data_IF_689000802179
#
_entry.id   IF_689000802179
#
_cell.length_a   1.000
_cell.length_b   1.000
_cell.length_c   1.000
_cell.angle_alpha   90.00
_cell.angle_beta   90.00
_cell.angle_gamma   90.00
#
_symmetry.space_group_name_H-M   'P 1'
#
loop_
_entity.id
_entity.type
_entity.pdbx_description
1 polymer ?
#
# COMPACT_ATOMS: atom_id res chain seq x y z
N UNK A 1 -66.89 19.68 -51.59
CA UNK A 1 -67.85 18.60 -51.60
C UNK A 1 -67.49 17.84 -52.17
N UNK A 2 -67.53 16.10 -51.72
CA UNK A 2 -67.38 15.80 -50.71
C UNK A 2 -66.02 14.83 -50.36
N UNK A 3 -66.17 14.72 -49.13
CA UNK A 3 -66.25 13.41 -48.05
C UNK A 3 -65.01 12.90 -48.09
N UNK A 4 -64.50 12.00 -47.32
CA UNK A 4 -64.80 11.98 -45.50
C UNK A 4 -63.63 11.03 -45.49
N UNK A 5 -62.89 11.37 -43.84
CA UNK A 5 -63.27 11.17 -42.89
C UNK A 5 -62.45 9.20 -42.70
N UNK A 6 -61.53 9.51 -41.76
CA UNK A 6 -61.03 7.59 -40.52
C UNK A 6 -60.64 6.93 -40.82
N UNK A 7 -59.37 6.87 -39.92
CA UNK A 7 -59.03 6.10 -39.19
C UNK A 7 -58.41 4.50 -38.75
N UNK A 8 -57.21 4.44 -38.44
CA UNK A 8 -56.51 2.92 -37.62
C UNK A 8 -56.13 2.04 -38.90
N UNK A 9 -54.52 1.99 -38.57
CA UNK A 9 -53.98 0.85 -38.32
C UNK A 9 -53.08 0.19 -39.01
N UNK A 10 -51.44 0.60 -38.99
CA UNK A 10 -50.84 -0.58 -38.22
C UNK A 10 -49.46 0.00 -38.35
N UNK A 11 -48.57 -0.28 -37.21
CA UNK A 11 -47.11 -0.18 -37.11
C UNK A 11 -46.08 -1.12 -38.30
N UNK A 12 -45.15 -0.65 -38.45
CA UNK A 12 -43.75 -1.28 -38.90
C UNK A 12 -42.77 -0.54 -39.40
N UNK A 13 -41.96 -0.21 -37.98
CA UNK A 13 -40.83 0.14 -38.09
C UNK A 13 -39.83 -0.53 -38.17
N UNK A 14 -38.81 -0.16 -39.40
CA UNK A 14 -37.69 -1.02 -39.65
C UNK A 14 -36.79 -0.90 -38.14
N UNK A 15 -36.73 -1.77 -38.00
CA UNK A 15 -35.32 -2.08 -36.98
C UNK A 15 -34.12 -1.84 -37.94
N UNK A 16 -33.44 -1.05 -37.15
CA UNK A 16 -31.89 -0.57 -37.92
C UNK A 16 -30.91 -1.43 -36.76
N UNK A 17 -30.78 -2.23 -36.88
CA UNK A 17 -29.56 -3.28 -36.26
C UNK A 17 -28.29 -2.26 -36.33
N UNK A 18 -28.42 -1.95 -34.81
CA UNK A 18 -27.43 -1.01 -33.63
C UNK A 18 -26.30 -2.00 -33.62
N UNK A 19 -24.59 -1.89 -34.71
CA UNK A 19 -23.67 -2.90 -34.49
C UNK A 19 -23.12 -3.09 -32.86
N UNK A 20 -23.60 -3.65 -32.07
CA UNK A 20 -22.86 -4.32 -31.19
C UNK A 20 -21.09 -4.25 -31.29
N UNK A 21 -20.61 -3.52 -31.58
CA UNK A 21 -18.59 -4.31 -31.57
C UNK A 21 -18.45 -4.43 -30.23
N UNK A 22 -18.01 -5.14 -29.95
CA UNK A 22 -17.68 -5.75 -28.25
C UNK A 22 -17.27 -4.37 -27.66
N UNK A 23 -17.67 -4.04 -26.12
CA UNK A 23 -17.26 -2.80 -25.80
C UNK A 23 -15.63 -2.38 -25.86
N UNK A 24 -15.11 -1.17 -26.49
CA UNK A 24 -13.46 -1.01 -26.64
C UNK A 24 -13.00 -1.22 -25.11
N UNK A 25 -12.19 -2.11 -25.00
CA UNK A 25 -11.75 -2.02 -23.32
C UNK A 25 -10.70 -0.97 -23.39
N UNK A 26 -11.19 -0.40 -22.12
CA UNK A 26 -10.37 0.92 -21.79
C UNK A 26 -9.04 1.15 -22.11
N UNK A 27 -8.41 1.98 -22.61
CA UNK A 27 -6.94 2.04 -23.08
C UNK A 27 -6.45 2.14 -21.70
N UNK A 28 -5.57 1.22 -21.41
CA UNK A 28 -4.46 1.90 -20.66
C UNK A 28 -3.87 2.63 -20.66
N UNK A 29 -4.09 3.77 -19.25
CA UNK A 29 -3.71 5.03 -19.14
C UNK A 29 -1.90 5.18 -18.63
N UNK A 30 -1.55 5.95 -19.09
CA UNK A 30 -0.41 6.54 -19.20
C UNK A 30 0.61 7.79 -18.67
N UNK A 31 -0.77 8.10 -17.69
CA UNK A 31 -0.35 9.66 -17.05
C UNK A 31 -1.40 9.22 -15.82
N UNK A 32 -1.26 10.54 -14.65
CA UNK A 32 -1.88 10.51 -13.69
C UNK A 32 -2.88 11.21 -14.23
N UNK A 33 -4.32 11.05 -12.92
CA UNK A 33 -5.48 11.45 -12.92
C UNK A 33 -5.47 13.11 -12.80
N UNK A 34 -6.19 13.92 -13.63
CA UNK A 34 -6.31 15.33 -13.03
C UNK A 34 -6.49 15.03 -11.42
N UNK A 35 -6.14 15.98 -10.26
CA UNK A 35 -6.46 16.14 -9.00
C UNK A 35 -8.28 16.29 -8.65
N UNK A 36 -8.37 17.12 -10.01
CA UNK A 36 -10.00 17.20 -9.99
C UNK A 36 -11.04 16.10 -10.23
N UNK A 37 -10.50 15.07 -10.47
CA UNK A 37 -11.37 13.56 -10.84
C UNK A 37 -11.00 12.86 -9.65
N UNK A 38 -10.61 13.72 -8.53
CA UNK A 38 -10.78 12.87 -6.61
C UNK A 38 -12.26 13.09 -6.73
N UNK A 39 -12.87 13.70 -7.83
CA UNK A 39 -14.73 13.57 -6.86
C UNK A 39 -15.17 12.75 -7.92
N UNK A 40 -14.48 12.35 -9.20
CA UNK A 40 -15.51 11.23 -9.78
C UNK A 40 -15.60 9.90 -8.88
N UNK A 41 -16.37 9.48 -9.18
CA UNK A 41 -16.58 7.69 -9.10
C UNK A 41 -15.66 7.33 -9.64
N UNK A 42 -14.89 6.25 -9.15
CA UNK A 42 -13.92 5.39 -9.68
C UNK A 42 -14.74 3.99 -10.57
N UNK A 43 -14.04 3.64 -11.61
CA UNK A 43 -14.62 2.78 -12.52
C UNK A 43 -14.59 1.30 -11.40
N UNK A 44 -15.63 0.77 -11.74
CA UNK A 44 -16.22 -0.90 -11.19
C UNK A 44 -14.69 -1.67 -10.97
N UNK A 45 -14.96 -2.29 -9.61
CA UNK A 45 -13.74 -3.58 -9.33
C UNK A 45 -14.04 -4.63 -9.71
N UNK A 46 -13.83 -5.04 -10.85
CA UNK A 46 -13.32 -6.39 -11.70
C UNK A 46 -12.92 -7.27 -11.10
N UNK A 47 -12.63 -7.74 -9.87
CA UNK A 47 -12.07 -8.64 -9.49
C UNK A 47 -11.63 -8.53 -7.81
N UNK A 48 -12.26 -8.09 -6.64
CA UNK A 48 -12.25 -7.87 -5.59
C UNK A 48 -11.30 -8.90 -5.09
N UNK A 49 -11.61 -9.89 -5.28
CA UNK A 49 -10.95 -11.12 -4.10
C UNK A 49 -9.77 -11.71 -4.57
N UNK A 50 -9.29 -10.86 -5.63
CA UNK A 50 -7.79 -10.58 -5.73
C UNK A 50 -7.07 -9.19 -4.58
N UNK A 51 -7.72 -8.46 -4.54
CA UNK A 51 -7.59 -7.39 -3.07
C UNK A 51 -8.01 -8.10 -1.45
N UNK A 52 -8.90 -8.65 -1.95
CA UNK A 52 -8.99 -9.49 -0.08
C UNK A 52 -7.66 -10.20 -0.13
N UNK A 53 -6.78 -10.89 -0.59
CA UNK A 53 -5.52 -11.88 -0.14
C UNK A 53 -4.67 -11.32 0.35
N UNK A 54 -4.10 -11.93 1.46
CA UNK A 54 -2.71 -11.44 2.39
C UNK A 54 -1.61 -11.01 1.89
N UNK A 55 -1.19 -11.17 0.14
CA UNK A 55 -0.40 -10.52 -0.34
C UNK A 55 -1.05 -10.25 -1.86
N UNK A 56 -1.12 -8.75 -1.74
CA UNK A 56 -1.71 -8.22 -3.02
C UNK A 56 -0.15 -7.53 -3.83
N UNK A 57 0.67 -6.84 -2.73
CA UNK A 57 2.15 -6.25 -3.47
C UNK A 57 2.61 -7.24 -4.35
N UNK A 58 3.36 -7.15 -5.59
CA UNK A 58 4.31 -7.69 -6.15
C UNK A 58 5.72 -7.09 -5.25
N UNK A 59 5.78 -6.37 -4.86
CA UNK A 59 6.95 -6.27 -3.91
C UNK A 59 7.29 -6.92 -2.45
N UNK A 60 8.26 -6.99 -1.94
CA UNK A 60 8.29 -7.81 -0.31
C UNK A 60 8.88 -6.58 0.24
N UNK A 61 8.08 -6.31 1.45
CA UNK A 61 8.44 -5.22 2.53
C UNK A 61 8.85 -6.17 3.70
N UNK A 62 9.71 -6.08 3.99
CA UNK A 62 10.04 -6.72 5.58
C UNK A 62 9.05 -5.84 6.25
N UNK A 63 8.77 -6.43 7.86
CA UNK A 63 7.77 -5.50 8.69
C UNK A 63 6.21 -6.24 8.42
N UNK A 64 5.72 -6.85 9.45
CA UNK A 64 4.96 -7.61 9.01
C UNK A 64 3.37 -7.20 8.87
N UNK A 65 3.62 -6.01 8.72
CA UNK A 65 2.52 -4.43 8.34
C UNK A 65 1.47 -5.07 7.84
N UNK A 66 1.34 -5.61 6.95
CA UNK A 66 0.25 -6.27 6.14
C UNK A 66 -0.58 -6.84 7.08
N UNK A 67 -0.14 -7.57 8.36
CA UNK A 67 -1.19 -7.94 9.89
C UNK A 67 -1.84 -6.62 9.69
N UNK A 68 -1.73 -5.23 9.72
CA UNK A 68 -2.41 -4.16 10.23
C UNK A 68 -3.29 -3.40 9.51
N UNK A 69 -3.27 -3.83 7.81
CA UNK A 69 -4.54 -3.99 7.28
C UNK A 69 -5.96 -4.07 7.64
N UNK A 70 -6.58 -5.01 8.21
CA UNK A 70 -7.52 -5.25 8.59
C UNK A 70 -7.60 -4.72 9.72
N UNK A 71 -6.91 -4.45 11.05
CA UNK A 71 -7.12 -3.01 11.61
C UNK A 71 -7.33 -1.94 11.14
N UNK A 72 -6.89 -1.59 9.77
CA UNK A 72 -6.75 -0.03 9.52
C UNK A 72 -8.10 -0.31 8.83
N UNK A 73 -8.18 -1.13 8.30
CA UNK A 73 -9.55 -1.00 7.05
C UNK A 73 -10.57 -1.35 8.34
N UNK A 74 -10.85 -1.96 9.44
CA UNK A 74 -12.07 -1.68 10.29
C UNK A 74 -12.52 -0.16 11.05
N UNK A 75 -10.87 0.53 11.25
CA UNK A 75 -11.13 1.85 11.39
C UNK A 75 -12.03 3.10 10.28
N UNK A 76 -11.27 2.25 9.43
CA UNK A 76 -11.98 3.41 8.42
C UNK A 76 -12.97 3.08 7.92
N UNK A 77 -13.92 2.09 7.85
CA UNK A 77 -15.05 1.57 7.01
C UNK A 77 -15.86 1.85 8.41
N UNK A 78 -15.09 2.30 10.01
CA UNK A 78 -16.18 2.78 11.21
C UNK A 78 -16.65 3.67 11.17
N UNK A 79 -16.14 5.15 9.55
CA UNK A 79 -16.43 5.97 9.70
C UNK A 79 -17.44 6.40 8.86
N UNK A 80 -18.45 6.91 8.62
CA UNK A 80 -19.31 6.78 7.64
C UNK A 80 -19.41 8.21 7.43
N UNK A 81 -19.99 8.46 6.14
CA UNK A 81 -19.19 8.17 4.90
C UNK A 81 -17.39 7.74 5.10
N UNK A 82 -16.92 6.57 4.51
CA UNK A 82 -15.45 6.21 4.70
C UNK A 82 -14.73 7.40 3.94
N UNK A 83 -13.67 7.96 4.17
CA UNK A 83 -12.67 8.72 2.95
C UNK A 83 -12.80 8.42 1.64
N UNK A 84 -12.72 9.19 0.80
CA UNK A 84 -12.91 9.08 -0.55
C UNK A 84 -11.37 9.02 -1.10
N UNK A 85 -9.98 9.44 -0.54
CA UNK A 85 -8.89 9.46 -0.61
C UNK A 85 -7.82 9.04 0.22
N UNK A 86 -7.06 7.90 0.20
CA UNK A 86 -6.20 7.56 0.81
C UNK A 86 -4.64 8.13 0.17
N UNK A 87 -3.79 8.88 1.14
CA UNK A 87 -2.58 8.49 1.11
C UNK A 87 -1.47 8.02 1.57
N UNK A 88 -0.63 7.29 0.84
CA UNK A 88 0.61 6.83 1.29
C UNK A 88 1.55 7.21 1.77
N UNK A 89 2.59 8.45 2.27
CA UNK A 89 3.48 9.05 2.31
C UNK A 89 4.99 8.36 2.03
N UNK A 90 4.81 6.63 2.53
CA UNK A 90 6.08 5.94 3.02
C UNK A 90 5.27 4.49 2.26
N UNK A 91 4.63 4.93 0.97
CA UNK A 91 3.87 3.63 0.28
C UNK A 91 4.68 2.16 0.42
N UNK A 92 6.03 2.20 -0.03
CA UNK A 92 7.01 0.89 0.42
C UNK A 92 6.07 -0.03 -0.67
N UNK A 93 5.27 -1.06 0.17
CA UNK A 93 5.02 -2.47 -0.76
C UNK A 93 3.50 -2.16 -0.90
N UNK A 94 2.80 -0.75 -0.58
CA UNK A 94 1.24 -0.05 -0.98
C UNK A 94 0.31 -1.17 -0.44
N UNK A 95 1.08 -2.20 0.79
CA UNK A 95 -0.62 -3.37 0.90
C UNK A 95 -1.68 -3.12 1.61
N UNK A 96 -1.49 -1.92 2.40
CA UNK A 96 -2.57 -1.24 2.59
C UNK A 96 -3.56 -0.44 1.62
N UNK A 97 -2.83 0.75 1.07
CA UNK A 97 -3.59 0.73 -0.13
C UNK A 97 -4.41 0.19 -1.20
N UNK A 98 -3.00 -0.71 -1.81
CA UNK A 98 -3.58 -1.83 -2.78
C UNK A 98 -5.18 -2.54 -1.97
N UNK A 99 -5.11 -2.99 -1.23
CA UNK A 99 -5.66 -3.57 -0.47
C UNK A 99 -7.61 -2.48 -0.42
N UNK A 100 -7.22 -1.61 0.72
CA UNK A 100 -8.45 -0.49 0.78
C UNK A 100 -9.01 -0.03 -0.98
N UNK A 101 -8.18 0.63 -1.53
CA UNK A 101 -8.81 0.60 -2.73
C UNK A 101 -9.14 -0.65 -3.97
N UNK A 102 -8.49 -1.25 -4.05
CA UNK A 102 -9.03 -2.79 -4.52
C UNK A 102 -10.38 -3.64 -4.05
N UNK A 103 -10.50 -3.45 -2.71
CA UNK A 103 -12.25 -3.78 -2.01
C UNK A 103 -12.98 -2.11 -1.83
N UNK A 104 -12.44 -1.43 -2.66
CA UNK A 104 -13.60 -0.42 -2.24
C UNK A 104 -13.79 0.16 -0.96
N UNK A 105 -12.82 0.08 -0.09
CA UNK A 105 -13.10 0.64 1.20
C UNK A 105 -13.01 2.33 1.06
N UNK A 106 -11.88 2.40 0.28
CA UNK A 106 -11.49 3.58 0.11
C UNK A 106 -11.99 4.29 -1.75
N UNK A 107 -12.30 5.08 -2.46
CA UNK A 107 -12.30 5.41 -3.70
C UNK A 107 -11.13 5.55 -4.51
N UNK A 108 -10.12 6.24 -3.81
CA UNK A 108 -8.98 6.83 -4.61
C UNK A 108 -8.10 6.53 -3.83
N UNK A 109 -6.61 6.13 -4.47
CA UNK A 109 -5.05 6.23 -3.31
C UNK A 109 -3.97 7.03 -4.31
N UNK A 110 -3.53 7.45 -3.87
CA UNK A 110 -2.16 7.84 -4.16
C UNK A 110 -0.93 7.72 -3.27
N UNK A 111 0.14 7.15 -3.88
CA UNK A 111 1.08 6.22 -3.67
C UNK A 111 2.30 7.11 -3.52
N UNK A 112 3.06 7.24 -2.53
CA UNK A 112 3.99 8.14 -2.34
C UNK A 112 5.59 7.53 -1.96
N UNK A 113 6.37 7.58 -2.55
CA UNK A 113 7.79 7.19 -1.36
C UNK A 113 8.74 8.00 -1.79
N UNK A 114 9.55 8.13 -1.28
CA UNK A 114 10.91 9.36 -0.93
C UNK A 114 11.84 7.89 -2.07
N UNK A 115 12.07 6.49 -1.84
CA UNK A 115 12.60 6.33 -2.66
C UNK A 115 12.17 5.78 -4.03
N UNK A 116 12.96 6.93 -5.00
CA UNK A 116 13.04 6.63 -6.75
C UNK A 116 12.66 5.42 -7.27
N UNK A 117 13.44 4.31 -6.59
CA UNK A 117 13.72 3.23 -7.31
C UNK A 117 12.11 2.36 -6.86
N UNK A 118 11.43 2.59 -6.01
CA UNK A 118 9.96 2.28 -5.43
C UNK A 118 9.01 2.89 -5.74
N UNK A 119 9.28 4.51 -5.78
CA UNK A 119 8.49 5.18 -6.76
C UNK A 119 8.44 5.41 -7.90
N UNK A 120 9.33 4.89 -8.85
CA UNK A 120 8.86 4.11 -10.13
C UNK A 120 8.70 3.24 -10.52
N UNK A 121 9.01 2.31 -9.66
CA UNK A 121 8.12 1.08 -10.10
C UNK A 121 6.68 0.82 -9.83
N UNK A 122 6.60 1.72 -8.70
CA UNK A 122 4.86 1.95 -8.83
C UNK A 122 3.78 2.71 -10.08
N UNK A 123 4.96 4.15 -10.14
CA UNK A 123 4.57 4.59 -11.20
C UNK A 123 4.40 3.69 -12.67
N UNK A 124 5.57 2.91 -13.10
CA UNK A 124 5.44 2.08 -14.02
C UNK A 124 4.49 1.06 -14.08
N UNK A 125 4.00 0.70 -12.62
CA UNK A 125 3.33 -0.79 -12.39
C UNK A 125 2.04 -0.04 -12.84
N UNK A 126 1.84 1.27 -12.41
CA UNK A 126 0.25 2.07 -12.67
C UNK A 126 0.09 2.37 -14.34
N UNK A 127 0.98 2.98 -14.48
CA UNK A 127 0.81 3.73 -15.80
C UNK A 127 1.43 3.01 -16.94
N UNK A 128 2.80 1.65 -16.75
CA UNK A 128 3.08 1.39 -18.24
C UNK A 128 3.14 -0.08 -17.57
N UNK A 129 2.47 -0.66 -17.39
CA UNK A 129 1.97 -2.12 -17.25
C UNK A 129 2.71 -3.00 -17.81
N UNK A 130 1.65 -2.76 -19.10
CA UNK A 130 2.38 -3.78 -20.34
C UNK A 130 4.01 -3.69 -20.45
N UNK A 131 3.88 -2.42 -20.74
CA UNK A 131 6.15 -2.44 -20.70
C UNK A 131 6.55 -3.15 -19.23
N UNK A 132 6.27 -2.89 -18.02
CA UNK A 132 6.78 -3.93 -17.29
C UNK A 132 6.96 -4.83 -17.33
N UNK A 133 5.66 -5.92 -17.46
CA UNK A 133 5.51 -6.85 -17.49
C UNK A 133 6.18 -7.68 -18.93
N UNK A 134 6.44 -7.25 -19.87
CA UNK A 134 7.36 -7.81 -20.83
C UNK A 134 8.56 -7.74 -20.43
N UNK A 135 9.26 -6.48 -19.82
CA UNK A 135 10.40 -6.20 -19.57
C UNK A 135 10.57 -7.27 -18.47
N UNK A 136 10.04 -7.53 -17.09
CA UNK A 136 10.18 -8.66 -16.52
C UNK A 136 10.08 -9.88 -16.93
N UNK A 137 9.42 -10.02 -18.25
CA UNK A 137 9.54 -11.31 -18.84
C UNK A 137 10.69 -11.46 -19.35
N UNK A 138 11.20 -10.89 -20.20
CA UNK A 138 12.39 -10.71 -20.44
C UNK A 138 13.67 -10.60 -19.85
N UNK A 139 13.89 -10.47 -18.66
CA UNK A 139 15.25 -10.38 -18.02
C UNK A 139 15.59 -11.79 -17.08
N UNK A 140 16.44 -12.08 -17.40
CA UNK A 140 16.99 -13.58 -16.81
C UNK A 140 17.26 -13.23 -15.61
N UNK A 141 16.49 -14.59 -14.51
CA UNK A 141 16.83 -14.54 -13.27
C UNK A 141 18.39 -15.58 -12.60
N UNK A 142 19.37 -14.79 -12.86
CA UNK A 142 20.59 -15.25 -12.71
C UNK A 142 21.49 -14.35 -11.66
N UNK A 143 22.14 -15.00 -10.62
CA UNK A 143 23.67 -13.84 -9.64
C UNK A 143 24.33 -13.05 -10.40
N UNK A 144 24.55 -13.21 -11.86
CA UNK A 144 25.52 -12.17 -12.76
C UNK A 144 23.99 -11.02 -12.93
N UNK A 145 23.36 -11.31 -12.85
CA UNK A 145 22.36 -10.31 -13.30
C UNK A 145 22.27 -9.50 -11.92
N UNK A 146 21.85 -10.25 -11.04
CA UNK A 146 21.99 -9.42 -9.74
C UNK A 146 23.02 -8.33 -9.28
N UNK A 147 24.19 -9.06 -9.63
CA UNK A 147 25.48 -8.32 -9.66
C UNK A 147 25.21 -7.00 -10.39
N UNK A 148 25.46 -7.14 -11.67
CA UNK A 148 24.86 -6.08 -12.84
C UNK A 148 23.63 -5.46 -12.09
N UNK A 149 22.47 -5.43 -11.94
CA UNK A 149 21.65 -4.49 -11.57
C UNK A 149 21.83 -3.69 -9.41
N UNK A 150 22.60 -5.31 -9.54
CA UNK A 150 23.10 -4.19 -7.71
C UNK A 150 24.78 -2.69 -8.01
N UNK A 151 24.74 -2.99 -9.10
CA UNK A 151 26.10 -1.89 -9.61
C UNK A 151 25.32 -0.63 -10.63
N UNK A 152 24.36 -1.04 -11.49
CA UNK A 152 23.96 -0.10 -12.38
C UNK A 152 23.08 0.60 -11.41
N UNK A 153 22.89 1.97 -11.88
CA UNK A 153 22.44 3.29 -11.79
C UNK A 153 21.30 4.30 -12.77
N UNK A 154 20.39 3.34 -12.95
CA UNK A 154 19.18 3.99 -14.30
C UNK A 154 19.01 5.30 -13.56
N UNK A 155 18.53 5.98 -14.80
CA UNK A 155 17.91 7.44 -14.40
C UNK A 155 16.65 7.21 -15.67
N UNK A 156 16.54 6.49 -16.11
CA UNK A 156 14.97 6.47 -16.49
C UNK A 156 13.73 5.97 -15.21
N UNK A 157 12.71 5.58 -15.58
CA UNK A 157 11.68 5.92 -14.62
C UNK A 157 11.52 4.03 -14.69
N UNK A 158 11.49 3.66 -16.17
CA UNK A 158 11.13 2.57 -16.61
C UNK A 158 12.47 1.21 -16.14
N UNK A 159 13.65 1.89 -16.24
CA UNK A 159 14.60 1.18 -15.81
C UNK A 159 14.83 1.26 -14.32
N UNK A 160 14.36 1.60 -13.62
CA UNK A 160 14.54 2.34 -12.18
C UNK A 160 13.16 0.98 -11.63
N UNK A 161 12.20 1.09 -12.50
CA UNK A 161 11.32 0.41 -12.00
C UNK A 161 11.82 -1.70 -12.36
N UNK A 162 12.20 -1.79 -13.33
CA UNK A 162 12.70 -2.93 -13.68
C UNK A 162 13.73 -3.63 -12.57
N UNK A 163 14.59 -2.50 -12.14
CA UNK A 163 15.98 -2.22 -11.03
C UNK A 163 15.16 -2.88 -9.75
N UNK A 164 14.28 -2.07 -9.32
CA UNK A 164 13.22 -2.15 -7.74
C UNK A 164 12.55 -3.69 -7.95
N UNK A 165 12.10 -3.95 -8.77
CA UNK A 165 11.38 -5.40 -8.82
C UNK A 165 12.42 -6.79 -8.87
N UNK A 166 13.61 -6.20 -9.97
CA UNK A 166 14.44 -7.20 -10.03
C UNK A 166 14.65 -7.50 -8.58
N UNK A 167 15.42 -6.58 -7.85
CA UNK A 167 16.42 -6.46 -6.61
C UNK A 167 15.29 -7.07 -5.56
N UNK A 168 14.24 -6.52 -5.29
CA UNK A 168 13.08 -7.12 -4.45
C UNK A 168 12.96 -7.98 -4.44
N UNK A 169 13.05 -8.95 -5.28
CA UNK A 169 12.51 -10.14 -5.88
C UNK A 169 13.50 -11.48 -5.30
N UNK A 170 14.77 -10.92 -6.10
CA UNK A 170 16.28 -11.59 -5.85
C UNK A 170 17.37 -11.07 -4.32
N UNK A 171 17.04 -10.34 -4.30
CA UNK A 171 17.63 -10.12 -2.80
C UNK A 171 17.31 -10.47 -1.37
N UNK A 172 18.03 -10.71 -0.66
CA UNK A 172 18.05 -11.81 0.76
C UNK A 172 16.48 -10.51 1.50
N UNK A 173 15.56 -10.74 1.95
CA UNK A 173 14.13 -10.13 2.95
C UNK A 173 13.58 -9.16 1.70
N UNK A 174 14.32 -9.09 0.34
CA UNK A 174 14.03 -7.96 -0.35
C UNK A 174 14.30 -6.71 -0.34
N UNK A 175 15.32 -6.41 0.50
CA UNK A 175 15.70 -4.96 0.99
C UNK A 175 16.48 -4.74 -0.68
N UNK A 176 16.46 -3.33 -0.96
CA UNK A 176 17.08 -2.68 -2.10
C UNK A 176 18.49 -2.15 -1.88
N UNK A 177 18.35 -1.70 -0.75
CA UNK A 177 19.66 -0.68 -0.32
C UNK A 177 20.68 -1.51 0.33
N UNK A 178 21.65 -0.81 0.66
CA UNK A 178 23.02 -1.54 1.56
C UNK A 178 23.47 -2.62 1.50
N UNK A 179 24.19 -3.73 2.22
CA UNK A 179 25.01 -4.79 2.17
C UNK A 179 23.91 -5.92 1.84
N UNK A 180 22.72 -6.19 1.84
CA UNK A 180 22.27 -7.01 1.19
C UNK A 180 22.36 -8.33 -0.02
N UNK A 181 22.59 -9.40 0.29
CA UNK A 181 23.17 -9.85 -0.74
C UNK A 181 22.16 -10.89 -1.13
N UNK A 182 22.12 -11.61 -2.67
CA UNK A 182 21.48 -12.01 -3.07
C UNK A 182 20.20 -13.48 -2.17
N UNK A 183 19.37 -13.57 -2.82
CA UNK A 183 18.54 -14.39 -1.68
C UNK A 183 19.17 -16.06 -2.18
N UNK A 184 19.81 -17.28 -0.82
CA UNK A 184 20.28 -17.98 -0.76
C UNK A 184 22.00 -17.76 -1.37
N UNK A 185 22.50 -16.65 -1.25
CA UNK A 185 23.83 -16.30 -1.50
C UNK A 185 24.39 -16.57 -2.94
N UNK A 186 25.47 -16.09 -3.17
CA UNK A 186 25.94 -16.19 -4.64
C UNK A 186 26.43 -17.13 -5.21
N UNK A 187 26.60 -18.26 -4.26
CA UNK A 187 27.26 -19.27 -4.62
C UNK A 187 26.45 -20.45 -5.82
N UNK A 188 24.84 -20.40 -4.97
CA UNK A 188 24.13 -21.17 -6.21
C UNK A 188 24.44 -22.54 -6.22
N UNK A 189 24.78 -22.86 -5.28
CA UNK A 189 25.27 -24.58 -5.19
C UNK A 189 24.21 -25.80 -5.60
N UNK A 190 23.76 -26.50 -5.87
CA UNK A 190 22.51 -27.90 -5.85
C UNK A 190 22.17 -27.95 -4.57
N UNK A 191 22.74 -27.41 -3.53
CA UNK A 191 22.60 -28.07 -2.46
C UNK A 191 21.70 -26.76 -1.55
N UNK A 192 21.87 -25.47 -2.76
CA UNK A 192 21.27 -24.10 -1.85
C UNK A 192 19.48 -24.39 -1.79
N UNK A 193 19.33 -24.13 -0.80
CA UNK A 193 17.93 -23.86 -0.65
C UNK A 193 16.36 -23.05 -1.16
N UNK A 194 17.27 -21.98 -0.99
CA UNK A 194 16.40 -20.91 -1.55
C UNK A 194 17.36 -20.20 -2.79
N UNK A 195 17.36 -20.76 -4.05
CA UNK A 195 17.33 -19.98 -5.65
C UNK A 195 17.59 -18.97 -5.43
N UNK A 196 18.29 -17.76 -6.72
CA UNK A 196 17.68 -16.86 -6.64
C UNK A 196 16.46 -16.42 -7.33
N UNK A 197 15.78 -17.26 -7.91
CA UNK A 197 14.71 -17.18 -8.79
C UNK A 197 13.62 -17.71 -7.78
N UNK A 198 13.54 -18.24 -6.98
CA UNK A 198 12.98 -19.00 -6.00
C UNK A 198 11.63 -17.90 -5.42
N UNK A 199 11.43 -16.84 -5.77
CA UNK A 199 10.58 -15.77 -5.09
C UNK A 199 10.59 -15.05 -6.46
N UNK A 200 10.79 -15.17 -7.61
CA UNK A 200 10.95 -14.30 -9.09
C UNK A 200 9.74 -15.49 -9.83
N UNK A 201 8.39 -15.21 -9.43
CA UNK A 201 7.48 -16.34 -10.68
C UNK A 201 6.85 -14.99 -11.48
N UNK A 202 7.18 -15.25 -12.19
CA UNK A 202 6.99 -13.93 -13.76
C UNK A 202 5.30 -14.00 -13.67
N UNK A 203 4.89 -15.36 -13.96
CA UNK A 203 3.28 -15.10 -14.22
C UNK A 203 2.30 -14.65 -12.94
N UNK A 204 3.05 -15.29 -11.55
CA UNK A 204 2.13 -14.19 -10.74
C UNK A 204 2.46 -13.06 -10.46
N UNK A 205 3.67 -12.43 -10.44
CA UNK A 205 4.34 -11.40 -10.62
C UNK A 205 3.05 -10.88 -11.75
N UNK A 206 2.92 -10.48 -12.79
CA UNK A 206 2.81 -10.56 -13.95
C UNK A 206 0.89 -10.09 -13.47
N UNK A 207 -0.16 -11.34 -13.16
CA UNK A 207 -1.22 -11.13 -13.04
C UNK A 207 -1.36 -10.05 -11.75
N UNK A 208 -0.13 -9.87 -10.99
CA UNK A 208 -0.66 -8.86 -9.51
C UNK A 208 -0.15 -7.08 -10.34
N UNK A 209 0.58 -7.02 -11.32
CA UNK A 209 1.34 -5.79 -12.08
C UNK A 209 -0.07 -5.49 -13.05
N UNK A 210 -1.00 -6.56 -13.21
CA UNK A 210 -1.58 -6.35 -14.49
C UNK A 210 -2.76 -5.86 -13.58
N UNK A 211 -3.24 -6.47 -12.64
CA UNK A 211 -4.49 -5.91 -11.73
C UNK A 211 -4.38 -4.42 -11.08
N UNK A 212 -2.45 -4.12 -11.02
CA UNK A 212 -2.67 -2.77 -10.45
C UNK A 212 -2.79 -1.45 -11.68
N UNK A 213 -2.70 -2.02 -12.91
CA UNK A 213 -2.33 -1.23 -13.80
C UNK A 213 -4.28 -1.01 -14.03
N UNK A 214 -5.04 -1.88 -13.43
CA UNK A 214 -6.13 -1.72 -13.79
C UNK A 214 -6.83 -0.95 -12.70
N UNK A 215 -6.31 -0.73 -11.33
CA UNK A 215 -6.43 0.30 -10.73
C UNK A 215 -6.13 1.89 -10.89
N UNK A 216 -4.94 1.91 -12.03
CA UNK A 216 -4.69 3.04 -12.50
C UNK A 216 -5.93 3.26 -13.73
N UNK A 217 -5.99 2.44 -14.67
CA UNK A 217 -6.96 2.48 -15.58
C UNK A 217 -8.56 3.31 -15.35
N UNK A 218 -9.19 2.93 -14.06
CA UNK A 218 -10.36 2.97 -13.46
C UNK A 218 -10.36 4.20 -12.72
N UNK A 219 -9.24 4.93 -12.45
CA UNK A 219 -9.24 6.21 -11.29
C UNK A 219 -9.23 6.01 -10.13
N UNK A 220 -8.71 4.59 -9.54
CA UNK A 220 -8.63 3.76 -8.07
C UNK A 220 -6.77 4.28 -7.59
N UNK A 221 -5.95 4.49 -8.76
CA UNK A 221 -4.86 4.58 -8.47
C UNK A 221 -4.45 6.06 -9.09
N UNK A 222 -4.72 7.18 -8.23
CA UNK A 222 -4.64 8.84 -9.08
C UNK A 222 -3.03 9.23 -9.28
N UNK A 223 -2.20 8.93 -8.74
CA UNK A 223 -1.03 9.08 -8.78
C UNK A 223 0.34 8.20 -8.21
N UNK A 224 1.36 8.29 -8.57
CA UNK A 224 2.33 8.03 -7.89
C UNK A 224 3.59 9.50 -7.46
N UNK A 225 3.88 9.22 -6.60
CA UNK A 225 4.97 10.48 -6.25
C UNK A 225 5.89 10.49 -5.83
N UNK A 226 7.43 10.48 -6.16
CA UNK A 226 8.67 10.76 -6.00
C UNK A 226 8.76 11.51 -4.87
N UNK A 227 8.45 11.94 -4.09
CA UNK A 227 8.60 12.59 -2.25
C UNK A 227 8.92 12.45 -1.16
N UNK A 228 9.24 13.50 -0.53
CA UNK A 228 9.22 12.88 1.25
C UNK A 228 8.20 12.94 1.45
N UNK A 229 7.58 12.72 3.02
CA UNK A 229 6.46 12.59 3.60
C UNK A 229 6.33 14.45 3.86
N UNK A 230 7.08 15.64 3.79
CA UNK A 230 6.91 16.38 4.09
C UNK A 230 6.27 17.47 3.12
N UNK A 231 7.12 17.27 1.64
CA UNK A 231 6.08 17.53 0.32
C UNK A 231 4.77 16.46 0.46
N UNK A 232 5.06 15.43 0.66
CA UNK A 232 3.62 14.57 0.17
C UNK A 232 2.57 15.56 1.25
N UNK A 233 2.51 15.75 2.25
CA UNK A 233 1.75 16.35 3.39
C UNK A 233 1.35 18.22 2.82
N UNK A 234 2.11 18.65 2.55
CA UNK A 234 2.03 20.03 2.00
C UNK A 234 1.29 19.94 0.19
N UNK A 235 1.34 18.77 -0.19
CA UNK A 235 0.34 18.69 -1.88
C UNK A 235 -0.86 18.07 -1.10
N UNK A 236 -1.11 17.79 -0.16
CA UNK A 236 -2.34 17.24 0.01
C UNK A 236 -3.11 18.86 0.51
N UNK A 237 -2.57 19.54 0.60
CA UNK A 237 -2.94 20.88 1.36
C UNK A 237 -3.40 21.80 -0.05
N UNK A 238 -2.57 21.57 -0.79
CA UNK A 238 -2.17 22.69 -1.77
C UNK A 238 -3.22 22.14 -3.23
N UNK A 239 -3.20 20.36 -3.35
CA UNK A 239 -3.74 19.80 -4.60
C UNK A 239 -5.20 19.61 -3.90
N UNK A 240 -5.38 18.94 -3.04
CA UNK A 240 -6.45 17.96 -2.62
C UNK A 240 -7.67 18.52 -1.54
N UNK A 241 -6.71 19.16 -0.33
CA UNK A 241 -8.25 20.42 0.50
C UNK A 241 -8.75 21.03 -0.16
N UNK A 242 -8.54 21.77 -1.23
CA UNK A 242 -9.84 22.80 -2.09
C UNK A 242 -10.94 21.92 -2.93
N UNK A 243 -10.55 20.62 -2.82
CA UNK A 243 -11.19 19.59 -3.58
C UNK A 243 -12.34 18.95 -2.36
N UNK A 244 -11.57 18.21 -1.43
CA UNK A 244 -12.29 17.51 -0.90
C UNK A 244 -12.10 18.00 0.89
N UNK A 245 -13.23 17.64 1.76
CA UNK A 245 -13.23 18.09 3.09
C UNK A 245 -12.35 17.13 3.95
N UNK A 246 -11.66 17.29 5.22
CA UNK A 246 -11.15 16.47 6.01
C UNK A 246 -10.86 15.38 6.30
N UNK A 247 -12.24 14.94 6.66
CA UNK A 247 -12.81 13.60 6.92
C UNK A 247 -12.95 13.02 5.25
N UNK A 248 -12.99 13.32 4.33
CA UNK A 248 -12.95 12.57 2.86
C UNK A 248 -11.50 12.11 2.38
N UNK A 249 -10.08 12.81 3.23
CA UNK A 249 -8.94 12.16 3.01
C UNK A 249 -8.42 11.63 4.09
N UNK A 250 -8.05 10.46 4.01
CA UNK A 250 -7.03 9.62 4.59
C UNK A 250 -5.29 9.94 4.32
N UNK A 251 -4.49 9.78 5.52
CA UNK A 251 -3.31 9.37 5.31
C UNK A 251 -2.88 8.59 6.05
N UNK A 252 -2.25 7.35 5.66
CA UNK A 252 -1.53 5.95 6.27
C UNK A 252 -0.01 6.74 6.46
N UNK A 253 0.22 6.30 7.49
CA UNK A 253 2.01 6.58 7.77
C UNK A 253 2.79 5.32 8.32
N UNK A 254 3.77 4.72 7.79
CA UNK A 254 4.63 3.53 8.38
C UNK A 254 6.04 4.07 8.08
N UNK A 255 6.39 5.27 8.94
CA UNK A 255 7.70 5.75 8.53
C UNK A 255 8.82 4.51 9.36
N UNK A 256 10.31 4.83 8.64
CA UNK A 256 11.67 4.18 9.54
C UNK A 256 11.18 3.79 10.94
N UNK A 257 11.26 2.83 11.20
CA UNK A 257 11.29 2.86 12.85
C UNK A 257 12.22 3.52 13.61
N UNK A 258 12.33 3.74 15.07
CA UNK A 258 13.14 4.33 15.75
C UNK A 258 14.12 3.46 15.84
N UNK A 259 14.35 2.31 16.43
CA UNK A 259 14.64 1.02 17.06
C UNK A 259 15.54 -0.13 16.06
N UNK A 260 14.86 -0.01 14.75
CA UNK A 260 15.74 -0.46 13.50
C UNK A 260 17.07 -0.47 12.94
N UNK A 261 18.05 -1.08 13.45
CA UNK A 261 19.41 -0.99 13.07
C UNK A 261 19.42 -0.73 11.16
N UNK A 262 20.53 0.28 11.00
CA UNK A 262 21.33 0.78 9.67
C UNK A 262 21.21 -0.46 8.91
N UNK A 263 21.01 -1.67 8.89
CA UNK A 263 20.72 -2.61 7.96
C UNK A 263 19.36 -3.17 7.19
N UNK A 264 18.22 -2.32 7.06
CA UNK A 264 16.79 -2.84 6.96
C UNK A 264 16.51 -1.29 5.78
N UNK A 265 16.69 -0.01 6.12
CA UNK A 265 16.28 0.98 5.40
C UNK A 265 17.61 1.51 4.87
N UNK A 266 17.49 2.25 4.12
CA UNK A 266 18.60 2.97 3.67
C UNK A 266 18.42 4.69 4.50
N UNK A 267 17.20 4.53 5.22
CA UNK A 267 17.02 6.14 5.23
C UNK A 267 16.49 5.76 6.50
N UNK A 268 17.32 6.00 7.95
CA UNK A 268 16.96 5.80 9.32
C UNK A 268 16.26 7.48 9.52
N UNK A 269 14.97 7.28 10.46
CA UNK A 269 15.11 8.97 10.80
C UNK A 269 15.87 8.87 11.61
N UNK A 270 16.26 10.00 12.08
CA UNK A 270 16.76 10.68 13.26
C UNK A 270 15.65 10.96 14.29
N UNK A 271 16.03 11.41 15.14
CA UNK A 271 15.05 11.82 16.73
C UNK A 271 14.68 12.74 16.11
N UNK A 272 15.15 13.98 15.30
CA UNK A 272 14.34 15.47 14.83
C UNK A 272 13.30 15.21 14.06
N UNK A 273 13.67 13.64 12.82
CA UNK A 273 12.81 13.85 11.74
C UNK A 273 11.70 13.07 12.43
N UNK A 274 11.87 11.93 13.19
CA UNK A 274 10.66 11.75 14.14
C UNK A 274 9.70 12.73 15.16
N UNK A 275 10.58 13.58 15.73
CA UNK A 275 9.45 14.75 15.88
C UNK A 275 9.01 15.64 15.55
N UNK A 276 9.67 16.17 14.04
CA UNK A 276 9.04 17.15 13.15
C UNK A 276 7.47 16.15 12.72
N UNK A 277 7.62 15.37 12.12
CA UNK A 277 6.47 14.14 11.86
C UNK A 277 5.66 13.96 12.92
N UNK A 278 5.95 14.03 14.35
CA UNK A 278 5.06 14.45 15.48
C UNK A 278 4.29 15.42 15.72
N UNK A 279 4.92 16.69 15.47
CA UNK A 279 4.66 18.04 15.52
C UNK A 279 3.62 18.07 14.76
N UNK A 280 3.98 17.79 13.24
CA UNK A 280 2.67 18.07 11.83
C UNK A 280 2.07 17.01 12.42
N UNK A 281 1.93 16.13 12.79
CA UNK A 281 0.58 15.37 12.73
C UNK A 281 -0.37 15.50 14.05
N UNK A 282 0.42 16.18 14.89
CA UNK A 282 -0.14 16.42 16.29
C UNK A 282 -1.17 17.71 16.51
N UNK A 283 -0.88 18.38 15.49
CA UNK A 283 -1.69 19.71 14.87
C UNK A 283 -2.75 19.52 13.47
N UNK A 284 -2.20 18.49 12.83
CA UNK A 284 -3.20 18.33 11.99
C UNK A 284 -4.70 18.41 12.28
N UNK A 285 -5.11 18.91 11.41
CA UNK A 285 -6.97 18.92 11.57
C UNK A 285 -7.76 18.49 10.23
N UNK A 286 -6.06 18.94 9.38
CA UNK A 286 -6.90 18.89 7.73
C UNK A 286 -6.99 17.67 6.92
N UNK A 287 -6.99 16.58 7.72
CA UNK A 287 -6.97 15.35 7.11
C UNK A 287 -7.08 14.65 8.02
N UNK A 288 -7.54 13.06 7.91
CA UNK A 288 -7.79 11.89 8.84
C UNK A 288 -6.41 10.93 8.70
N UNK A 289 -5.57 10.45 10.05
CA UNK A 289 -4.92 10.07 9.64
C UNK A 289 -4.41 8.80 10.60
N UNK A 290 -3.72 7.86 10.31
CA UNK A 290 -3.70 6.44 10.89
C UNK A 290 -1.68 6.42 10.74
N UNK A 291 -1.16 6.29 11.69
CA UNK A 291 -0.27 6.00 12.15
C UNK A 291 0.61 4.58 12.41
N UNK A 292 1.32 3.72 11.95
CA UNK A 292 1.87 2.98 12.46
C UNK A 292 3.42 2.69 12.76
N UNK A 293 3.65 2.46 14.31
CA UNK A 293 5.07 2.39 14.94
C UNK A 293 5.01 1.15 15.69
N UNK A 294 6.69 0.52 15.84
CA UNK A 294 6.64 -0.22 16.67
C UNK A 294 6.46 0.28 18.42
N UNK A 295 5.92 -0.71 19.45
CA UNK A 295 5.64 -0.09 20.74
C UNK A 295 7.17 0.37 21.16
N UNK A 296 7.19 1.50 21.47
CA UNK A 296 8.54 2.07 22.12
C UNK A 296 8.07 3.38 23.05
N UNK A 297 9.04 3.90 23.79
CA UNK A 297 8.56 5.08 24.83
C UNK A 297 8.57 6.18 24.06
N UNK A 298 9.73 6.66 22.94
CA UNK A 298 9.94 7.41 22.49
C UNK A 298 8.26 7.92 21.94
N UNK A 299 8.06 6.93 21.10
CA UNK A 299 7.02 6.85 20.17
C UNK A 299 5.85 7.34 20.89
N UNK A 300 5.71 6.58 21.89
CA UNK A 300 4.71 7.26 23.38
C UNK A 300 4.26 8.51 23.61
N UNK A 301 5.92 8.80 23.46
CA UNK A 301 5.76 10.59 24.32
C UNK A 301 5.64 11.34 23.13
N UNK A 302 6.02 11.11 21.83
CA UNK A 302 5.83 11.71 20.75
C UNK A 302 3.86 11.92 20.53
N UNK A 303 3.09 10.25 20.98
CA UNK A 303 2.14 10.72 20.66
C UNK A 303 1.05 9.90 21.62
N UNK A 304 0.71 11.49 22.47
CA UNK A 304 -0.05 11.08 23.84
C UNK A 304 -1.23 11.28 23.84
N UNK A 305 -1.93 10.43 24.27
CA UNK A 305 -3.49 9.86 24.49
C UNK A 305 -4.28 11.78 24.65
N UNK A 306 -4.41 12.26 23.51
CA UNK A 306 -4.90 13.38 24.10
C UNK A 306 -5.65 14.60 23.22
N UNK A 307 -6.99 14.94 22.98
CA UNK A 307 -7.27 16.27 21.68
C UNK A 307 -7.90 14.96 21.01
N UNK A 308 -8.75 14.23 21.52
CA UNK A 308 -9.50 13.97 20.40
C UNK A 308 -8.73 12.30 19.73
N UNK A 309 -7.37 12.07 19.73
CA UNK A 309 -6.56 10.93 19.51
C UNK A 309 -6.62 9.98 20.14
N UNK A 310 -6.36 8.86 19.38
CA UNK A 310 -6.71 7.03 20.07
C UNK A 310 -5.26 6.63 19.73
N UNK A 311 -4.47 5.90 20.68
CA UNK A 311 -3.43 5.06 20.59
C UNK A 311 -3.91 4.00 20.97
N UNK A 312 -3.61 2.50 19.86
CA UNK A 312 -4.38 1.51 20.39
C UNK A 312 -2.97 0.47 19.97
N UNK A 313 -3.21 -0.69 20.79
CA UNK A 313 -2.35 -1.82 20.34
C UNK A 313 -2.77 -2.76 19.38
N UNK A 314 -2.09 -2.98 18.59
CA UNK A 314 -2.46 -3.76 17.29
C UNK A 314 -1.69 -5.09 17.54
N UNK A 315 -2.43 -6.42 18.00
CA UNK A 315 -1.58 -7.74 18.24
C UNK A 315 -1.62 -8.08 16.76
N UNK A 316 -0.15 -8.65 16.85
CA UNK A 316 -0.61 -10.07 16.00
C UNK A 316 -0.54 -11.21 16.39
N UNK A 317 -1.53 -11.72 15.73
CA UNK A 317 -2.23 -12.82 16.21
C UNK A 317 -1.69 -13.98 14.97
N UNK A 318 -0.52 -15.00 15.09
CA UNK A 318 0.40 -15.69 14.07
C UNK A 318 -0.62 -17.01 14.20
N UNK A 319 -1.19 -17.57 13.11
CA UNK A 319 -1.26 -18.41 11.81
C UNK A 319 -0.69 -19.63 12.85
N UNK A 320 -1.95 -20.71 12.77
CA UNK A 320 -1.18 -22.04 13.41
C UNK A 320 -0.39 -22.71 12.66
N UNK A 321 -0.44 -22.82 11.40
CA UNK A 321 0.71 -23.08 11.32
C UNK A 321 2.60 -22.72 11.42
N UNK A 322 2.52 -21.71 12.31
CA UNK A 322 3.80 -21.09 12.59
C UNK A 322 3.48 -21.72 14.39
N UNK A 323 2.55 -22.30 14.74
CA UNK A 323 2.66 -22.89 16.12
C UNK A 323 2.93 -24.41 15.98
N UNK A 324 3.29 -25.23 14.80
CA UNK A 324 3.78 -26.30 15.05
C UNK A 324 4.84 -26.33 14.87
N UNK A 325 5.58 -25.72 14.53
CA UNK A 325 6.92 -25.58 13.57
C UNK A 325 8.09 -25.20 15.19
N UNK A 326 7.73 -24.46 16.02
CA UNK A 326 8.14 -23.97 17.23
C UNK A 326 7.92 -24.62 19.06
N UNK A 327 7.91 -26.06 18.78
CA UNK A 327 7.27 -26.70 20.07
C UNK A 327 9.13 -27.10 20.70
N UNK A 328 9.98 -27.14 20.19
CA UNK A 328 11.75 -27.47 20.44
C UNK A 328 12.22 -26.23 20.82
N UNK A 329 11.97 -25.43 21.57
CA UNK A 329 13.00 -24.23 22.12
C UNK A 329 12.16 -23.44 23.27
N UNK A 330 12.30 -23.69 25.01
CA UNK A 330 12.30 -22.79 26.00
C UNK A 330 12.73 -20.98 25.26
N UNK A 331 12.03 -20.11 24.84
CA UNK A 331 12.67 -19.25 24.50
C UNK A 331 11.12 -18.14 24.46
N UNK A 332 11.02 -17.06 25.83
CA UNK A 332 10.22 -16.61 26.04
C UNK A 332 9.51 -15.97 24.80
N UNK A 333 7.64 -16.18 24.35
CA UNK A 333 7.24 -15.59 23.37
C UNK A 333 7.57 -13.97 23.41
N UNK A 334 8.19 -13.02 22.85
CA UNK A 334 8.02 -11.79 22.53
C UNK A 334 6.94 -11.60 21.13
N UNK A 335 5.63 -11.45 22.12
CA UNK A 335 4.52 -10.67 20.61
C UNK A 335 5.41 -9.45 20.44
N UNK A 336 5.73 -9.31 19.26
CA UNK A 336 6.09 -7.86 19.22
C UNK A 336 4.48 -7.03 19.11
N UNK A 337 4.24 -6.61 20.01
CA UNK A 337 2.88 -5.07 19.70
C UNK A 337 3.16 -4.11 18.93
N UNK A 338 2.19 -3.94 17.88
CA UNK A 338 2.28 -2.34 17.02
C UNK A 338 1.55 -1.56 17.94
N UNK A 339 1.94 -0.20 17.83
CA UNK A 339 1.19 0.91 17.87
C UNK A 339 0.65 1.24 16.49
N UNK A 340 -0.89 1.46 17.31
CA UNK A 340 -1.85 2.03 15.68
C UNK A 340 -2.24 3.34 16.48
N UNK A 341 -1.78 5.05 15.75
CA UNK A 341 -2.02 6.14 16.42
C UNK A 341 -3.23 6.55 15.74
N UNK A 342 -4.00 7.52 15.97
CA UNK A 342 -5.35 8.17 14.78
C UNK A 342 -5.56 9.28 15.52
N UNK A 343 -6.16 9.95 14.06
CA UNK A 343 -7.37 10.96 14.62
C UNK A 343 -9.01 10.94 14.37
N UNK A 344 -9.01 9.64 14.04
CA UNK A 344 -10.41 9.35 13.46
C UNK A 344 -11.10 9.16 14.64
N UNK A 345 -12.28 9.90 14.64
CA UNK A 345 -13.38 10.11 15.71
C UNK A 345 -13.73 8.97 16.27
N UNK A 346 -14.27 7.77 15.21
CA UNK A 346 -14.98 6.77 15.86
C UNK A 346 -13.80 5.47 15.48
N UNK A 347 -13.92 5.00 16.74
CA UNK A 347 -12.68 3.80 16.51
C UNK A 347 -13.34 2.44 17.09
N UNK A 348 -14.13 1.60 16.11
CA UNK A 348 -14.99 0.41 16.57
C UNK A 348 -14.42 -0.46 17.43
N UNK A 349 -15.05 -1.18 18.45
CA UNK A 349 -14.66 -2.08 19.41
C UNK A 349 -13.96 -3.29 18.16
N UNK A 350 -12.73 -3.88 18.61
CA UNK A 350 -12.44 -5.10 17.29
C UNK A 350 -11.44 -5.90 18.46
N UNK A 351 -11.25 -6.94 18.22
CA UNK A 351 -10.31 -8.28 18.65
C UNK A 351 -9.00 -7.55 18.50
N UNK A 352 -8.73 -6.84 16.67
CA UNK A 352 -7.23 -6.62 16.33
C UNK A 352 -6.89 -5.58 17.00
N UNK A 353 -7.19 -4.40 17.88
CA UNK A 353 -6.65 -3.46 18.60
C UNK A 353 -7.86 -3.44 19.71
N UNK A 354 -6.16 -3.03 20.47
CA UNK A 354 -7.52 -2.25 22.18
C UNK A 354 -6.25 -1.12 22.28
N UNK A 355 -7.34 -0.11 22.70
CA UNK A 355 -7.28 1.01 23.46
C UNK A 355 -5.79 0.96 24.32
N UNK A 356 -4.55 1.42 24.26
CA UNK A 356 -4.42 1.83 25.46
C UNK A 356 -4.18 2.28 26.41
N UNK A 357 -4.73 2.19 27.57
CA UNK A 357 -5.24 2.91 29.07
C UNK A 357 -4.04 3.46 29.12
N UNK A 358 -4.13 4.68 29.81
CA UNK A 358 -3.12 5.13 30.54
C UNK A 358 -2.54 4.89 32.00
N UNK A 359 -4.30 4.26 32.43
CA UNK A 359 -3.74 2.99 33.76
C UNK A 359 -3.91 1.52 34.01
N UNK A 360 -2.93 0.97 33.19
CA UNK A 360 -2.83 -0.34 32.96
C UNK A 360 -1.19 -0.43 32.51
N UNK A 361 -0.46 0.08 33.05
CA UNK A 361 1.20 -0.27 33.23
C UNK A 361 1.11 -1.46 33.86
N UNK A 362 0.96 -2.86 33.97
CA UNK A 362 1.18 -3.92 34.66
C UNK A 362 2.33 -4.84 33.59
N UNK A 363 2.59 -4.27 32.64
CA UNK A 363 3.39 -5.47 32.14
C UNK A 363 4.84 -4.40 32.37
N UNK A 364 5.05 -3.35 33.06
CA UNK A 364 6.59 -3.49 33.36
C UNK A 364 7.03 -3.96 34.81
N UNK A 365 6.11 -4.33 35.39
CA UNK A 365 6.88 -4.93 37.34
C UNK A 365 6.80 -6.14 37.11
N UNK A 366 7.82 -6.58 37.16
CA UNK A 366 8.14 -8.46 37.43
C UNK A 366 7.85 -8.66 39.05
N UNK A 367 6.74 -9.14 39.43
CA UNK A 367 6.24 -9.73 40.48
C UNK A 367 5.15 -10.94 39.79
N UNK A 368 5.56 -12.18 39.97
CA UNK A 368 4.76 -13.43 40.36
C UNK A 368 4.37 -13.56 41.30
N UNK A 369 3.27 -14.17 41.32
CA UNK A 369 2.88 -14.48 42.83
C UNK A 369 3.53 -15.82 43.01
#
# INVERSE_FOLDING_TARGET
>A
MPCDDERYGRLGACVEDGGDGPPEQPVARRTPWDPDDVRNKPGPIENESQFAQSVVSPLRYPGAKRRLVPAIETIVQGNVPPPRLMIEPFCGGASTALRLVGTGVVEHAILADYDSLVASFWRTAVFDTAWLIDAMRDEEITVARWEWWKQASPRTVRDQALKCLFMNRTTFSGILHGRAGPIGGKKQTETTKYKIDCRFNKATLAERIEAIGKLGDTGRILDVWTSDWHETLSRIGRDYRPRLAPDEILVYLDPPYVDKSEFLYHLAFDEKQHSDLAATLNGADTYRWILSYDDDQVVRALYPVTGGRRVLHARHQYSAAALKARNDTKGRRQSRVELLVTNFPDVPESDRYHPVDDSSCDICEGRSP
#
